data_IF_375700814782
#
_entry.id   IF_375700814782
#
_cell.length_a   1.000
_cell.length_b   1.000
_cell.length_c   1.000
_cell.angle_alpha   90.00
_cell.angle_beta   90.00
_cell.angle_gamma   90.00
#
_symmetry.space_group_name_H-M   'P 1'
#
loop_
_entity.id
_entity.type
_entity.pdbx_description
1 polymer ?
#
# COMPACT_ATOMS: atom_id res chain seq x y z
N UNK A 1 5.94 30.56 -91.70
CA UNK A 1 6.80 29.54 -91.61
C UNK A 1 7.11 28.71 -90.20
N UNK A 2 7.00 27.45 -90.28
CA UNK A 2 7.61 26.16 -89.31
C UNK A 2 8.28 26.28 -87.95
N UNK A 3 7.81 25.77 -87.26
CA UNK A 3 8.78 24.76 -86.50
C UNK A 3 7.88 23.95 -85.27
N UNK A 4 7.85 22.76 -86.03
CA UNK A 4 7.93 21.46 -85.52
C UNK A 4 7.91 21.27 -83.72
N UNK A 5 7.35 20.89 -83.22
CA UNK A 5 7.03 19.71 -82.54
C UNK A 5 8.22 19.04 -82.22
N UNK A 6 8.72 18.55 -80.48
CA UNK A 6 9.19 17.47 -80.41
C UNK A 6 8.14 17.20 -78.81
N UNK A 7 7.67 16.18 -79.06
CA UNK A 7 7.25 15.60 -78.23
C UNK A 7 8.09 14.76 -77.23
N UNK A 8 8.95 15.17 -75.70
CA UNK A 8 9.13 14.16 -75.07
C UNK A 8 8.34 13.56 -73.73
N UNK A 9 7.85 12.18 -73.45
CA UNK A 9 7.57 11.97 -72.40
C UNK A 9 8.16 11.26 -71.36
N UNK A 10 7.62 11.89 -70.22
CA UNK A 10 8.80 11.34 -69.58
C UNK A 10 7.56 10.46 -68.48
N UNK A 11 7.78 9.64 -68.23
CA UNK A 11 6.92 8.42 -67.69
C UNK A 11 7.30 8.98 -66.11
N UNK A 12 6.04 9.26 -65.34
CA UNK A 12 6.10 9.47 -63.82
C UNK A 12 6.11 7.95 -63.56
N UNK A 13 7.32 7.51 -62.58
CA UNK A 13 7.25 6.37 -61.76
C UNK A 13 6.56 7.00 -60.65
N UNK A 14 5.53 7.13 -60.22
CA UNK A 14 4.50 6.84 -59.12
C UNK A 14 4.97 5.65 -58.31
N UNK A 15 5.85 6.77 -57.02
CA UNK A 15 5.95 5.94 -55.67
C UNK A 15 4.77 5.63 -54.93
N UNK A 16 4.34 4.58 -54.72
CA UNK A 16 2.58 4.05 -53.69
C UNK A 16 3.46 4.37 -52.66
N UNK A 17 3.94 5.70 -51.43
CA UNK A 17 4.33 5.55 -50.67
C UNK A 17 3.47 4.53 -49.82
N UNK A 18 3.30 4.11 -49.53
CA UNK A 18 2.79 2.51 -48.11
C UNK A 18 3.02 3.01 -46.77
N UNK A 19 1.78 4.46 -46.48
CA UNK A 19 1.38 4.95 -45.56
C UNK A 19 1.19 4.00 -44.12
N UNK A 20 2.13 3.60 -43.31
CA UNK A 20 2.11 2.35 -42.28
C UNK A 20 0.94 3.50 -41.43
N UNK A 21 0.26 2.52 -41.32
CA UNK A 21 -0.90 3.23 -40.03
C UNK A 21 -0.27 3.59 -39.04
N UNK A 22 0.26 4.95 -38.71
CA UNK A 22 0.56 5.51 -36.84
C UNK A 22 -0.83 5.11 -36.48
N UNK A 23 -0.20 4.09 -35.61
CA UNK A 23 -1.27 4.28 -34.65
C UNK A 23 -0.96 5.31 -33.54
N UNK A 24 -1.73 5.98 -33.48
CA UNK A 24 -1.69 7.39 -32.54
C UNK A 24 -1.80 6.76 -31.22
N UNK A 25 -0.89 6.12 -30.14
CA UNK A 25 -1.45 6.46 -29.07
C UNK A 25 -1.53 7.64 -28.31
N UNK A 26 -3.14 7.21 -27.77
CA UNK A 26 -3.96 8.14 -26.83
C UNK A 26 -2.98 8.51 -26.15
N UNK A 27 -2.59 10.25 -25.96
CA UNK A 27 -2.27 10.64 -24.63
C UNK A 27 -2.74 9.62 -22.98
N UNK A 28 -1.26 9.22 -22.64
CA UNK A 28 -1.50 8.19 -21.24
C UNK A 28 -2.25 8.75 -20.21
N UNK A 29 -3.24 7.70 -19.62
CA UNK A 29 -3.83 7.95 -18.75
C UNK A 29 -3.69 8.60 -17.40
N UNK A 30 -3.46 9.75 -16.99
CA UNK A 30 -2.75 10.03 -15.65
C UNK A 30 -4.18 9.53 -14.30
N UNK A 31 -3.45 8.64 -13.55
CA UNK A 31 -4.18 8.37 -11.91
C UNK A 31 -3.60 8.66 -10.94
N UNK A 32 -3.63 9.18 -10.11
CA UNK A 32 -3.60 9.36 -8.63
C UNK A 32 -3.65 8.01 -7.45
N UNK A 33 -2.84 7.63 -7.12
CA UNK A 33 -3.07 6.67 -6.06
C UNK A 33 -2.47 7.41 -4.78
N UNK A 34 -3.85 7.70 -3.65
CA UNK A 34 -3.18 8.36 -2.45
C UNK A 34 -2.83 6.91 -1.33
N UNK A 35 -2.06 7.46 -0.82
CA UNK A 35 -1.26 6.58 0.14
C UNK A 35 -1.18 7.18 1.38
N UNK A 36 -1.22 6.60 2.88
CA UNK A 36 -1.86 7.06 3.98
C UNK A 36 -0.32 7.65 4.70
N UNK A 37 0.86 6.71 3.85
CA UNK A 37 2.57 7.10 4.79
C UNK A 37 3.41 6.60 3.32
N UNK A 38 4.45 7.25 2.90
CA UNK A 38 5.23 7.05 1.97
C UNK A 38 6.12 5.84 2.95
N UNK A 39 6.24 4.56 2.87
CA UNK A 39 6.48 3.20 2.91
C UNK A 39 7.24 2.57 2.08
N UNK A 40 8.41 1.63 2.29
CA UNK A 40 9.10 0.48 2.18
C UNK A 40 7.88 -0.78 1.86
N UNK A 41 6.52 -0.95 2.95
CA UNK A 41 5.56 -1.57 2.64
C UNK A 41 4.87 -1.55 1.57
N UNK A 42 5.11 -0.33 0.37
CA UNK A 42 4.27 -0.38 -0.27
C UNK A 42 5.52 -0.42 -1.58
N UNK A 43 6.87 -1.07 -1.65
CA UNK A 43 7.72 -1.40 -2.82
C UNK A 43 7.05 -2.02 -4.10
N UNK A 44 6.36 -3.16 -4.10
CA UNK A 44 5.57 -3.88 -4.68
C UNK A 44 4.86 -2.58 -5.83
N UNK A 45 4.57 -1.63 -5.19
CA UNK A 45 3.67 -0.47 -6.28
C UNK A 45 4.75 0.12 -6.60
N UNK A 46 5.76 0.91 -6.21
CA UNK A 46 6.64 1.65 -6.75
C UNK A 46 7.41 0.91 -6.97
N UNK A 47 8.06 -0.38 -7.30
CA UNK A 47 8.40 -1.47 -8.35
C UNK A 47 7.57 -1.38 -9.74
N UNK A 48 6.09 -1.49 -9.54
CA UNK A 48 5.57 -1.32 -10.74
C UNK A 48 5.46 0.14 -11.57
N UNK A 49 5.06 0.91 -10.94
CA UNK A 49 5.61 2.43 -11.11
C UNK A 49 6.83 2.87 -12.07
N UNK A 50 7.89 2.00 -11.45
CA UNK A 50 9.63 2.39 -11.56
C UNK A 50 9.69 1.44 -13.12
N UNK A 51 9.26 0.51 -13.01
CA UNK A 51 9.20 -0.31 -13.84
C UNK A 51 8.61 -0.09 -15.40
N UNK A 52 7.86 0.32 -15.44
CA UNK A 52 6.64 0.99 -16.53
C UNK A 52 5.56 -0.10 -16.79
N UNK A 53 5.52 -0.42 -15.86
CA UNK A 53 4.37 -1.86 -15.76
C UNK A 53 2.62 -1.11 -16.03
N UNK A 54 2.31 0.09 -15.40
CA UNK A 54 0.81 0.82 -15.86
C UNK A 54 1.19 1.52 -17.46
N UNK A 55 2.23 1.84 -17.27
CA UNK A 55 2.87 2.41 -18.43
C UNK A 55 2.25 1.71 -19.63
N UNK A 56 2.48 -0.15 -19.76
CA UNK A 56 2.40 -0.97 -21.00
C UNK A 56 0.64 -0.58 -21.64
N UNK A 57 0.10 -0.08 -20.36
CA UNK A 57 -1.08 0.08 -20.81
C UNK A 57 -1.47 1.45 -20.99
N UNK A 58 -0.98 2.50 -21.17
CA UNK A 58 -1.05 3.94 -21.32
C UNK A 58 -1.27 4.60 -19.60
N UNK A 59 -0.82 4.17 -18.69
CA UNK A 59 -1.49 4.52 -17.59
C UNK A 59 -0.32 5.04 -16.92
N UNK A 60 -0.29 6.11 -16.49
CA UNK A 60 0.79 7.02 -15.78
C UNK A 60 0.51 7.23 -14.37
N UNK A 61 1.10 6.90 -13.07
CA UNK A 61 0.55 6.82 -12.17
C UNK A 61 1.61 7.64 -11.16
N UNK A 62 0.67 8.86 -10.75
CA UNK A 62 1.32 9.50 -9.56
C UNK A 62 0.85 9.25 -8.13
N UNK A 63 1.52 9.24 -7.51
CA UNK A 63 1.47 9.35 -5.86
C UNK A 63 0.67 10.39 -5.06
N UNK A 64 0.27 10.30 -4.52
CA UNK A 64 -0.32 11.35 -3.00
C UNK A 64 -0.55 10.81 -1.71
N UNK A 65 0.57 11.28 -1.17
CA UNK A 65 0.67 11.01 0.18
C UNK A 65 -0.53 11.81 1.74
N UNK A 66 -1.01 11.27 2.25
CA UNK A 66 -1.88 11.90 3.07
C UNK A 66 -1.76 11.49 4.49
N UNK A 67 -1.08 11.89 4.85
CA UNK A 67 -0.80 11.48 6.84
C UNK A 67 -1.65 11.48 7.55
N UNK A 68 -3.31 11.15 7.04
CA UNK A 68 -4.72 11.71 8.29
C UNK A 68 -5.36 10.38 8.26
N UNK A 69 -5.72 9.58 9.34
CA UNK A 69 -6.43 8.93 9.70
C UNK A 69 -7.30 8.26 8.18
N UNK A 70 -7.80 8.48 7.74
CA UNK A 70 -8.77 8.19 6.68
C UNK A 70 -8.79 9.12 4.93
N UNK A 71 -7.96 10.31 5.37
CA UNK A 71 -7.46 10.99 4.15
C UNK A 71 -7.64 10.28 3.16
N UNK A 72 -6.55 9.63 2.73
CA UNK A 72 -6.25 8.75 1.09
C UNK A 72 -7.33 8.06 1.34
N UNK A 73 -8.70 7.77 2.26
CA UNK A 73 -9.67 7.04 1.95
C UNK A 73 -10.81 8.31 0.74
N UNK A 74 -10.45 9.54 1.44
CA UNK A 74 -11.58 10.35 1.45
C UNK A 74 -11.29 10.97 -0.07
N UNK A 75 -10.09 11.17 -0.55
CA UNK A 75 -9.39 11.63 -1.72
C UNK A 75 -10.01 10.53 -2.61
N UNK A 76 -9.96 9.42 -2.35
CA UNK A 76 -10.78 8.45 -3.48
C UNK A 76 -12.28 8.55 -3.72
N UNK A 77 -12.72 8.79 -2.00
CA UNK A 77 -14.11 9.24 -2.56
C UNK A 77 -14.66 10.41 -3.10
N UNK A 78 -13.93 11.62 -2.63
CA UNK A 78 -14.35 12.78 -3.42
C UNK A 78 -13.82 12.66 -5.38
N UNK A 79 -12.66 11.74 -5.49
CA UNK A 79 -12.72 12.32 -6.92
C UNK A 79 -11.37 12.58 -7.12
N UNK A 80 -10.22 13.16 -5.81
CA UNK A 80 -9.17 13.58 -6.19
C UNK A 80 -8.38 12.55 -6.41
N UNK A 81 -8.26 10.69 -6.06
CA UNK A 81 -7.84 10.07 -6.42
C UNK A 81 -8.61 8.68 -7.11
N UNK A 82 -7.62 8.43 -7.62
CA UNK A 82 -8.43 6.93 -8.80
C UNK A 82 -8.63 5.83 -7.42
N UNK A 83 -7.32 5.76 -7.07
CA UNK A 83 -7.15 4.47 -6.14
C UNK A 83 -6.62 4.99 -4.76
N UNK A 84 -6.65 4.47 -3.28
CA UNK A 84 -5.94 4.44 -2.40
C UNK A 84 -5.63 3.28 -2.18
N UNK A 85 -3.97 2.79 -1.17
CA UNK A 85 -3.39 1.67 -0.91
C UNK A 85 -3.83 1.81 0.40
N UNK A 86 -4.39 0.89 1.09
CA UNK A 86 -4.99 0.55 2.77
C UNK A 86 -5.32 -0.31 3.17
N UNK A 87 -6.01 -0.62 4.41
CA UNK A 87 -6.94 -1.88 4.29
C UNK A 87 -8.66 -1.99 3.95
N UNK A 88 -8.76 -2.66 4.06
CA UNK A 88 -10.13 -2.93 3.22
C UNK A 88 -10.82 -2.66 4.08
N UNK A 89 -10.52 -2.56 5.34
CA UNK A 89 -11.71 -2.24 6.06
C UNK A 89 -12.30 -0.58 6.58
N UNK A 90 -11.29 -0.11 5.40
CA UNK A 90 -11.62 1.68 5.12
C UNK A 90 -12.81 1.51 3.84
N UNK A 91 -13.00 0.24 3.31
CA UNK A 91 -14.19 0.66 2.32
C UNK A 91 -15.87 0.17 3.27
N UNK A 92 -15.61 -0.84 3.99
CA UNK A 92 -16.12 -1.05 5.32
C UNK A 92 -16.87 0.02 5.87
N UNK A 93 -15.95 0.80 6.22
CA UNK A 93 -16.45 2.46 7.47
C UNK A 93 -16.96 3.02 6.12
N UNK A 94 -16.71 3.03 4.73
CA UNK A 94 -16.83 3.82 3.92
C UNK A 94 -18.60 3.37 3.46
N UNK A 95 -18.92 2.31 3.18
CA UNK A 95 -20.15 1.22 3.13
C UNK A 95 -20.74 1.96 4.16
N UNK A 96 -20.55 1.75 5.61
CA UNK A 96 -21.47 2.20 6.70
C UNK A 96 -22.26 3.54 6.54
N UNK A 97 -21.56 4.27 5.96
CA UNK A 97 -21.91 5.78 5.51
C UNK A 97 -22.63 6.11 3.71
N UNK A 98 -22.67 5.23 3.34
CA UNK A 98 -23.10 5.03 1.79
C UNK A 98 -22.57 5.00 0.76
N UNK A 99 -21.70 4.98 1.08
CA UNK A 99 -20.42 5.14 -0.44
C UNK A 99 -19.72 3.42 -0.53
N UNK A 100 -19.71 3.13 -1.82
CA UNK A 100 -19.04 1.46 -2.46
C UNK A 100 -17.85 1.98 -2.94
N UNK A 101 -17.04 1.04 -2.22
CA UNK A 101 -15.13 0.72 -2.29
C UNK A 101 -15.01 -0.35 -2.78
N UNK A 102 -14.20 -1.17 -3.59
CA UNK A 102 -13.69 -2.31 -3.93
C UNK A 102 -12.44 -2.46 -3.91
N UNK A 103 -11.53 -3.28 -2.51
CA UNK A 103 -10.74 -3.86 -3.01
C UNK A 103 -10.41 -4.38 -4.13
N UNK A 104 -9.50 -4.25 -5.09
CA UNK A 104 -9.35 -5.01 -6.08
C UNK A 104 -7.79 -5.99 -6.60
N UNK A 105 -7.01 -5.49 -5.60
CA UNK A 105 -5.75 -6.70 -5.48
C UNK A 105 -4.82 -6.08 -3.89
N UNK A 106 -3.95 -7.44 -3.41
CA UNK A 106 -3.36 -6.96 -2.51
C UNK A 106 -1.69 -6.43 -2.65
N UNK A 107 -1.47 -6.01 -2.13
CA UNK A 107 0.02 -5.83 -1.69
C UNK A 107 0.04 -6.23 -0.30
N UNK A 108 0.09 -5.52 0.60
CA UNK A 108 0.87 -6.50 1.90
C UNK A 108 -0.18 -7.27 2.85
N UNK A 109 0.01 -8.26 2.64
CA UNK A 109 -0.44 -9.84 3.44
C UNK A 109 -0.47 -9.52 4.57
N UNK A 110 0.19 -8.95 5.47
CA UNK A 110 0.85 -8.88 6.55
C UNK A 110 0.47 -8.03 7.51
N UNK A 111 0.20 -7.98 9.18
CA UNK A 111 0.15 -6.54 10.05
C UNK A 111 1.58 -5.65 9.93
N UNK A 112 1.92 -5.27 9.15
CA UNK A 112 3.10 -4.49 8.99
C UNK A 112 3.60 -3.44 10.06
N UNK A 113 3.17 -3.95 11.34
CA UNK A 113 3.12 -3.48 12.64
C UNK A 113 3.80 -3.80 13.63
N UNK A 114 4.55 -3.07 14.12
CA UNK A 114 5.73 -3.66 15.21
C UNK A 114 5.83 -2.83 16.55
N UNK A 115 5.90 -3.52 17.74
CA UNK A 115 6.23 -2.57 19.34
C UNK A 115 7.32 -3.02 19.75
N UNK A 116 7.65 -1.30 19.37
CA UNK A 116 9.34 -1.13 19.72
C UNK A 116 9.24 -0.66 21.56
N UNK A 117 10.37 -0.99 22.28
CA UNK A 117 10.45 -0.24 23.31
C UNK A 117 11.23 0.64 23.04
N UNK A 118 11.15 1.88 23.99
CA UNK A 118 12.53 2.79 24.04
C UNK A 118 13.58 2.18 24.57
N UNK A 119 14.06 3.00 24.18
CA UNK A 119 15.83 2.02 24.95
C UNK A 119 15.97 1.97 26.44
N UNK A 120 16.36 0.92 27.12
CA UNK A 120 16.20 0.71 28.13
C UNK A 120 15.26 0.48 29.12
N UNK A 121 14.12 0.06 28.16
CA UNK A 121 12.59 0.01 28.62
C UNK A 121 11.92 -1.58 28.40
N UNK A 122 13.07 -1.99 27.69
CA UNK A 122 12.62 -3.21 26.99
C UNK A 122 11.58 -4.40 28.19
N UNK A 123 10.94 -5.23 27.46
CA UNK A 123 9.92 -5.98 28.48
C UNK A 123 11.01 -7.18 28.81
N UNK A 124 11.14 -7.78 30.23
CA UNK A 124 11.50 -8.66 30.97
C UNK A 124 10.93 -9.84 30.34
N UNK A 125 9.76 -10.44 29.65
CA UNK A 125 8.85 -11.17 30.00
C UNK A 125 7.52 -11.24 28.37
N UNK A 126 6.66 -11.48 28.56
CA UNK A 126 5.91 -11.86 27.57
C UNK A 126 4.16 -11.83 28.18
N UNK A 127 4.40 -11.28 29.45
CA UNK A 127 3.06 -10.66 30.01
C UNK A 127 2.98 -9.13 29.04
N UNK A 128 2.17 -8.87 28.01
CA UNK A 128 2.18 -7.37 27.10
C UNK A 128 1.50 -7.14 27.91
N UNK A 129 0.27 -7.16 28.70
CA UNK A 129 -0.55 -7.04 29.65
C UNK A 129 -0.24 -6.09 30.63
N UNK A 130 0.47 -7.00 31.65
CA UNK A 130 1.19 -6.38 32.34
C UNK A 130 2.52 -5.23 32.15
N UNK A 131 3.09 -5.33 31.43
CA UNK A 131 4.08 -4.89 31.09
C UNK A 131 3.73 -3.27 30.23
N UNK A 132 2.73 -3.12 29.59
CA UNK A 132 2.20 -1.92 29.04
C UNK A 132 1.21 -1.20 29.92
N UNK A 133 0.77 -1.91 30.80
CA UNK A 133 0.22 -1.16 32.06
C UNK A 133 0.82 0.18 32.49
N UNK A 134 0.15 1.55 32.18
CA UNK A 134 0.15 2.85 32.66
C UNK A 134 0.93 3.39 32.00
N UNK A 135 1.77 2.51 30.32
CA UNK A 135 2.91 3.58 29.71
C UNK A 135 2.12 4.15 28.58
N UNK A 136 3.05 5.08 27.77
CA UNK A 136 2.61 5.65 26.90
C UNK A 136 3.24 4.89 25.26
N UNK A 137 1.79 5.07 24.64
CA UNK A 137 2.49 4.18 23.33
C UNK A 137 1.80 5.65 22.14
N UNK A 138 2.97 5.69 21.34
CA UNK A 138 3.14 6.57 19.91
C UNK A 138 2.42 6.00 18.88
N UNK A 139 1.47 5.74 18.28
CA UNK A 139 0.31 5.47 17.25
C UNK A 139 -0.16 6.33 16.52
N UNK A 140 -0.09 5.30 15.20
CA UNK A 140 -1.10 6.07 14.11
C UNK A 140 -2.41 6.73 14.69
N UNK A 141 -2.94 7.60 13.94
CA UNK A 141 -4.07 8.44 14.45
C UNK A 141 -5.32 7.53 14.18
N UNK A 142 -6.36 7.81 15.40
CA UNK A 142 -7.28 7.34 14.91
C UNK A 142 -8.03 7.26 13.09
N UNK A 143 -8.38 5.60 13.01
CA UNK A 143 -8.99 5.33 11.88
C UNK A 143 -8.12 4.69 11.35
N UNK A 144 -6.78 5.03 11.36
CA UNK A 144 -5.75 4.39 10.32
C UNK A 144 -5.41 2.73 11.03
N UNK A 145 -5.10 1.87 9.98
CA UNK A 145 -5.14 0.73 10.13
C UNK A 145 -3.59 -0.13 11.57
N UNK A 146 -2.83 0.87 12.00
CA UNK A 146 -2.12 0.46 13.22
C UNK A 146 -2.92 1.16 14.18
N UNK A 147 -3.58 1.99 14.10
CA UNK A 147 -4.32 2.26 15.85
C UNK A 147 -5.18 0.91 16.01
N UNK A 148 -5.97 0.70 15.00
CA UNK A 148 -6.98 -0.27 15.10
C UNK A 148 -6.61 -1.64 15.90
N UNK A 149 -5.48 -2.01 15.24
CA UNK A 149 -4.27 -3.28 15.42
C UNK A 149 -3.90 -3.12 17.24
N UNK A 150 -3.79 -1.68 17.59
CA UNK A 150 -3.19 -1.63 19.07
C UNK A 150 -4.47 -1.54 19.58
N UNK A 151 -5.65 -0.89 19.35
CA UNK A 151 -6.82 -1.41 19.91
C UNK A 151 -7.25 -2.46 20.31
N UNK A 152 -7.59 -3.23 19.19
CA UNK A 152 -7.32 -4.79 19.11
C UNK A 152 -6.88 -5.50 20.37
N UNK A 153 -5.05 -5.26 19.92
CA UNK A 153 -4.37 -6.20 21.06
C UNK A 153 -4.42 -5.81 22.63
N UNK A 154 -4.28 -4.54 23.03
CA UNK A 154 -4.80 -3.78 23.78
C UNK A 154 -6.06 -4.67 24.32
N UNK A 155 -7.41 -4.52 23.65
CA UNK A 155 -7.85 -5.67 24.48
C UNK A 155 -8.12 -7.05 24.73
N UNK A 156 -7.33 -7.39 23.70
CA UNK A 156 -6.66 -9.00 24.23
C UNK A 156 -6.07 -9.05 25.18
N UNK A 157 -4.87 -8.00 25.14
CA UNK A 157 -4.25 -8.32 26.27
C UNK A 157 -5.03 -7.56 27.42
N UNK A 158 -6.21 -7.50 27.93
CA UNK A 158 -6.88 -7.09 28.56
C UNK A 158 -6.95 -5.55 29.75
N UNK A 159 -6.28 -4.31 28.28
CA UNK A 159 -5.99 -3.04 28.63
C UNK A 159 -7.35 -2.12 27.66
N UNK A 160 -7.85 -1.38 29.04
CA UNK A 160 -8.57 -0.55 28.18
C UNK A 160 -7.83 0.67 27.51
N UNK A 161 -7.63 0.82 25.87
CA UNK A 161 -6.65 1.75 25.83
C UNK A 161 -7.06 3.40 25.77
N UNK A 162 -8.16 3.86 26.74
CA UNK A 162 -8.57 4.82 27.36
C UNK A 162 -7.95 5.17 28.95
N UNK A 163 -8.14 4.12 29.75
CA UNK A 163 -7.50 4.29 30.83
C UNK A 163 -6.65 3.56 31.38
N UNK A 164 -6.27 2.79 30.68
CA UNK A 164 -4.97 1.63 31.57
C UNK A 164 -3.75 2.11 30.63
N UNK A 165 -3.14 2.76 29.43
CA UNK A 165 -2.34 3.31 28.81
C UNK A 165 -2.42 4.83 28.30
N UNK A 166 -1.63 5.61 27.54
CA UNK A 166 -2.00 6.85 27.41
C UNK A 166 -1.74 6.62 25.79
N UNK A 167 -2.45 6.83 24.53
CA UNK A 167 -2.64 6.78 23.07
C UNK A 167 -2.08 7.88 22.74
N UNK A 168 -0.36 8.35 22.13
CA UNK A 168 -0.02 9.09 21.34
C UNK A 168 -0.55 9.48 19.96
N UNK A 169 -1.55 9.77 19.73
CA UNK A 169 -1.87 9.49 18.15
C UNK A 169 -1.38 10.71 17.30
N UNK A 170 -0.43 10.43 16.47
CA UNK A 170 0.18 11.50 15.26
C UNK A 170 0.12 10.74 13.87
N UNK A 171 0.55 11.73 13.57
CA UNK A 171 0.71 11.06 11.77
C UNK A 171 1.96 9.35 11.50
N UNK A 172 2.25 8.35 10.95
CA UNK A 172 2.94 7.18 11.04
C UNK A 172 4.01 7.46 11.09
N UNK A 173 4.69 8.63 10.08
CA UNK A 173 5.98 8.95 10.29
C UNK A 173 6.27 9.54 11.49
N UNK A 174 5.96 10.19 12.21
CA UNK A 174 6.15 10.92 13.78
C UNK A 174 6.39 10.57 14.53
N UNK A 175 5.94 8.93 14.77
CA UNK A 175 5.54 7.64 15.29
C UNK A 175 7.32 7.90 16.38
N UNK A 176 8.11 7.65 15.46
CA UNK A 176 9.86 7.43 15.61
C UNK A 176 10.05 9.18 16.80
N UNK A 177 10.01 10.09 16.34
CA UNK A 177 10.12 11.65 16.89
C UNK A 177 9.47 11.48 17.90
N UNK A 178 8.65 10.51 18.23
CA UNK A 178 7.89 11.02 19.55
C UNK A 178 8.33 10.27 20.62
N UNK A 179 8.96 9.29 20.53
CA UNK A 179 9.77 7.93 21.20
C UNK A 179 11.01 8.92 21.50
N UNK A 180 11.62 9.37 20.15
CA UNK A 180 13.32 9.90 20.41
C UNK A 180 12.92 11.14 21.25
N UNK A 181 11.81 11.83 21.38
CA UNK A 181 11.60 13.24 22.36
C UNK A 181 11.07 12.50 23.52
N UNK A 182 10.91 11.62 24.02
CA UNK A 182 10.81 10.79 25.11
C UNK A 182 9.32 11.49 25.44
N UNK A 183 7.84 11.99 24.21
CA UNK A 183 7.01 11.91 24.99
C UNK A 183 6.16 10.25 24.65
N UNK A 184 6.63 9.38 24.06
CA UNK A 184 6.14 8.06 24.20
C UNK A 184 7.22 7.35 24.67
N UNK A 185 6.95 6.28 25.89
CA UNK A 185 7.63 4.73 26.09
C UNK A 185 7.58 3.80 24.88
N UNK A 186 6.76 3.59 24.14
CA UNK A 186 6.42 2.56 23.06
C UNK A 186 6.30 3.06 21.90
N UNK A 187 7.19 2.77 20.75
CA UNK A 187 6.65 2.79 19.42
C UNK A 187 5.88 1.84 18.95
N UNK A 188 4.66 2.36 18.38
CA UNK A 188 3.83 1.83 17.62
C UNK A 188 3.96 1.84 16.02
N UNK A 189 4.99 1.22 15.72
CA UNK A 189 5.67 1.43 14.08
C UNK A 189 5.60 0.84 12.77
N UNK A 190 5.39 1.17 11.68
CA UNK A 190 5.72 0.06 10.27
C UNK A 190 7.31 0.61 9.84
N UNK A 191 7.44 -0.56 8.79
CA UNK A 191 8.71 -0.18 8.27
C UNK A 191 8.59 1.03 7.21
N UNK A 192 9.90 2.30 6.85
CA UNK A 192 11.31 1.38 7.60
C UNK A 192 11.08 2.30 8.71
N UNK A 193 10.50 2.96 9.73
CA UNK A 193 10.68 3.69 10.44
C UNK A 193 11.32 2.66 11.97
N UNK A 194 10.77 1.87 11.57
CA UNK A 194 10.92 0.14 12.89
C UNK A 194 12.91 0.42 13.05
N UNK A 195 13.22 0.07 11.49
CA UNK A 195 14.47 -0.32 11.25
C UNK A 195 15.26 1.25 11.90
N UNK A 196 15.06 2.46 11.05
CA UNK A 196 15.66 3.92 11.92
C UNK A 196 16.28 3.79 13.11
N UNK A 197 14.59 3.74 13.86
CA UNK A 197 15.04 3.85 15.12
C UNK A 197 15.59 3.11 15.81
N UNK A 198 15.86 1.48 15.34
CA UNK A 198 16.35 0.68 16.42
C UNK A 198 18.28 1.05 16.05
N UNK A 199 18.50 1.57 14.55
CA UNK A 199 19.86 2.07 14.26
C UNK A 199 20.19 3.03 14.79
N UNK A 200 19.09 4.12 14.91
CA UNK A 200 19.44 5.22 15.97
C UNK A 200 19.55 4.91 17.54
N UNK A 201 19.16 3.80 17.40
CA UNK A 201 19.61 3.80 18.96
C UNK A 201 18.18 4.68 19.76
N UNK A 202 17.17 4.45 19.52
CA UNK A 202 15.85 5.03 19.99
C UNK A 202 15.19 4.21 20.26
N UNK A 203 15.12 2.87 20.16
CA UNK A 203 14.44 1.97 20.50
C UNK A 203 14.98 0.27 20.38
N UNK A 204 14.78 -0.53 21.09
CA UNK A 204 15.28 -1.42 20.45
C UNK A 204 14.67 -2.55 19.75
N UNK A 205 14.71 -3.72 18.95
CA UNK A 205 14.34 -4.33 18.55
C UNK A 205 13.22 -4.95 18.98
N UNK A 206 11.91 -4.80 17.56
CA UNK A 206 9.91 -4.84 18.28
C UNK A 206 10.46 -6.31 19.23
N UNK A 207 9.36 -6.20 20.39
CA UNK A 207 9.22 -6.90 21.35
C UNK A 207 8.00 -7.62 20.75
N UNK A 208 6.97 -7.07 20.03
CA UNK A 208 6.38 -7.82 19.38
C UNK A 208 6.14 -7.25 17.96
N UNK A 209 5.59 -8.57 17.04
CA UNK A 209 5.75 -8.26 15.74
C UNK A 209 4.13 -9.03 15.37
N UNK A 210 3.56 -8.30 14.69
CA UNK A 210 2.31 -8.36 14.60
C UNK A 210 2.16 -9.71 12.73
N UNK A 211 3.04 -9.14 11.76
CA UNK A 211 2.86 -9.49 10.79
C UNK A 211 2.88 -11.26 11.46
N UNK A 212 3.74 -11.44 12.24
CA UNK A 212 4.17 -13.36 12.90
C UNK A 212 2.57 -13.57 13.92
N UNK A 213 2.31 -12.93 14.60
CA UNK A 213 1.45 -12.87 15.63
C UNK A 213 -0.09 -12.85 15.15
N UNK A 214 -0.47 -12.08 14.00
CA UNK A 214 -2.04 -12.31 13.45
C UNK A 214 -1.91 -13.09 11.85
N UNK A 215 -0.95 -13.76 11.36
CA UNK A 215 -0.43 -14.08 10.31
C UNK A 215 -1.62 -12.96 9.23
N UNK A 216 -1.63 -14.32 8.15
CA UNK A 216 -2.45 -13.39 6.82
C UNK A 216 -3.39 -12.33 7.28
N UNK A 217 -3.54 -11.52 6.84
CA UNK A 217 -3.85 -9.91 7.30
C UNK A 217 -4.12 -8.98 5.95
N UNK A 218 -5.23 -8.64 5.56
CA UNK A 218 -5.66 -7.79 4.15
C UNK A 218 -5.51 -6.30 4.87
N UNK A 219 -3.99 -6.16 5.11
CA UNK A 219 -3.40 -4.89 6.05
C UNK A 219 -3.60 -3.94 4.99
N UNK A 220 -3.08 -4.15 3.01
CA UNK A 220 -3.18 -2.75 2.47
C UNK A 220 -3.21 -3.20 1.38
N UNK A 221 -4.32 -2.89 0.74
CA UNK A 221 -5.28 -3.47 -0.96
C UNK A 221 -5.19 -2.19 -1.24
N UNK A 222 -5.56 -2.25 -2.79
CA UNK A 222 -5.63 -1.03 -4.10
C UNK A 222 -6.81 -1.19 -3.74
N UNK A 223 -7.48 0.02 -3.80
CA UNK A 223 -9.30 -0.08 -3.40
C UNK A 223 -9.44 1.38 -4.46
N UNK A 224 -10.81 1.08 -5.40
CA UNK A 224 -11.40 2.08 -6.17
C UNK A 224 -12.64 1.81 -5.67
N UNK A 225 -13.20 3.02 -6.51
CA UNK A 225 -14.90 3.10 -5.82
C UNK A 225 -15.50 2.16 -7.32
N UNK A 226 -16.66 1.04 -6.79
CA UNK A 226 -17.61 0.61 -7.67
C UNK A 226 -17.94 1.31 -8.70
N UNK A 227 -17.93 2.76 -8.95
CA UNK A 227 -18.66 3.60 -10.28
C UNK A 227 -17.08 3.59 -11.21
N UNK A 228 -16.04 3.39 -10.74
CA UNK A 228 -15.01 3.03 -11.53
C UNK A 228 -15.32 2.29 -11.99
N UNK A 229 -15.13 0.67 -11.62
CA UNK A 229 -15.11 -0.54 -11.92
C UNK A 229 -16.05 -0.53 -13.03
N UNK A 230 -17.38 -0.10 -12.86
CA UNK A 230 -18.23 0.26 -13.72
C UNK A 230 -18.14 0.60 -14.98
N UNK A 231 -17.97 2.04 -15.14
CA UNK A 231 -17.63 2.92 -15.93
C UNK A 231 -16.11 2.32 -16.95
N UNK A 232 -15.52 1.79 -16.37
CA UNK A 232 -14.12 1.52 -16.81
C UNK A 232 -13.39 0.39 -16.40
N UNK A 233 -14.15 -0.94 -16.45
CA UNK A 233 -13.23 -2.13 -16.26
C UNK A 233 -12.15 -2.17 -16.37
N UNK A 234 -11.43 -1.67 -17.71
CA UNK A 234 -10.21 -2.25 -18.75
C UNK A 234 -8.77 -1.07 -17.68
N UNK A 235 -9.39 -0.33 -17.34
CA UNK A 235 -8.33 0.73 -16.82
C UNK A 235 -8.25 -0.08 -15.22
N UNK A 236 -9.19 -0.69 -15.03
CA UNK A 236 -9.07 -1.01 -13.45
C UNK A 236 -7.99 -2.79 -13.80
N UNK A 237 -8.10 -3.54 -14.74
CA UNK A 237 -7.90 -4.51 -14.95
C UNK A 237 -6.13 -4.47 -15.42
N UNK A 238 -5.91 -3.14 -16.44
CA UNK A 238 -4.60 -2.84 -16.42
C UNK A 238 -4.18 -2.09 -15.17
N UNK A 239 -4.56 -1.32 -14.39
CA UNK A 239 -3.93 -1.12 -13.01
C UNK A 239 -3.94 -2.49 -12.08
N UNK A 240 -4.73 -3.38 -11.95
CA UNK A 240 -4.68 -4.38 -11.41
C UNK A 240 -3.23 -5.69 -11.88
N UNK A 241 -3.09 -5.42 -13.18
CA UNK A 241 -2.43 -6.24 -13.70
C UNK A 241 -0.60 -5.54 -13.55
N UNK A 242 -0.68 -4.18 -13.31
CA UNK A 242 0.62 -3.42 -13.23
C UNK A 242 0.77 -3.85 -11.89
N UNK A 243 0.15 -4.00 -10.43
CA UNK A 243 0.25 -4.45 -9.43
C UNK A 243 0.93 -5.86 -9.43
N UNK A 244 0.22 -6.92 -10.00
CA UNK A 244 0.77 -8.13 -9.81
C UNK A 244 1.87 -8.26 -10.58
N UNK A 245 2.29 -7.44 -11.99
CA UNK A 245 3.56 -7.29 -12.41
C UNK A 245 4.70 -7.24 -11.22
N UNK A 246 4.00 -5.62 -10.56
CA UNK A 246 5.31 -4.97 -9.14
C UNK A 246 5.46 -6.44 -8.05
N UNK A 247 4.15 -7.15 -7.80
CA UNK A 247 4.43 -8.23 -6.84
C UNK A 247 5.77 -9.61 -7.28
N UNK A 248 5.05 -9.56 -8.57
CA UNK A 248 6.02 -11.00 -8.87
C UNK A 248 7.58 -10.62 -9.11
N UNK A 249 7.83 -9.03 -9.04
CA UNK A 249 9.58 -8.94 -9.66
C UNK A 249 9.80 -8.70 -8.49
N UNK A 250 9.48 -7.94 -7.61
CA UNK A 250 9.33 -7.72 -6.10
C UNK A 250 10.20 -9.04 -5.14
N UNK A 251 9.61 -10.30 -5.55
CA UNK A 251 10.00 -11.90 -5.29
C UNK A 251 11.36 -12.18 -5.42
N UNK A 252 10.87 -11.92 -7.74
CA UNK A 252 11.70 -12.74 -8.63
C UNK A 252 13.06 -11.70 -8.35
N UNK A 253 13.23 -10.38 -8.28
CA UNK A 253 14.46 -9.85 -8.58
C UNK A 253 14.44 -8.85 -7.16
N UNK A 254 14.72 -9.70 -5.54
CA UNK A 254 15.36 -8.84 -4.77
C UNK A 254 15.94 -7.93 -4.67
N UNK A 255 17.61 -7.64 -5.42
CA UNK A 255 18.22 -6.79 -5.64
C UNK A 255 17.65 -5.45 -6.62
N UNK A 256 17.24 -5.78 -7.64
CA UNK A 256 16.99 -4.82 -8.43
C UNK A 256 15.38 -4.13 -7.56
N UNK A 257 14.64 -4.95 -6.92
CA UNK A 257 13.38 -3.89 -6.17
C UNK A 257 14.35 -2.94 -4.73
N UNK A 258 15.28 -3.51 -4.38
CA UNK A 258 16.01 -2.63 -3.60
C UNK A 258 16.95 -1.76 -4.24
N UNK A 259 17.20 -1.66 -5.13
CA UNK A 259 17.60 -0.45 -6.24
C UNK A 259 16.75 0.88 -5.90
N UNK A 260 15.14 -0.02 -6.83
CA UNK A 260 14.12 0.88 -6.80
C UNK A 260 13.51 1.71 -5.56
N UNK A 261 13.90 1.17 -4.33
CA UNK A 261 13.70 1.92 -2.62
C UNK A 261 14.62 2.24 -2.51
N UNK A 262 15.81 2.03 -3.29
CA UNK A 262 16.80 3.40 -2.66
C UNK A 262 16.16 4.64 -3.53
N UNK A 263 15.59 4.57 -4.81
CA UNK A 263 15.43 5.83 -5.66
C UNK A 263 14.44 6.37 -4.61
N UNK A 264 13.43 5.78 -4.30
CA UNK A 264 11.95 6.13 -3.15
C UNK A 264 12.38 7.03 -2.02
N UNK A 265 13.77 6.33 -1.20
CA UNK A 265 14.02 6.89 -0.22
C UNK A 265 15.64 7.19 0.19
N UNK A 266 15.96 8.46 -0.79
CA UNK A 266 16.95 8.07 -1.30
C UNK A 266 17.89 9.11 0.04
N UNK A 267 17.01 9.89 0.73
CA UNK A 267 17.77 10.27 1.91
C UNK A 267 18.07 8.62 3.05
N UNK A 268 17.59 7.75 2.91
CA UNK A 268 17.82 7.17 3.95
C UNK A 268 19.62 6.10 3.47
N UNK A 269 19.77 5.67 4.60
CA UNK A 269 21.25 5.18 4.32
C UNK A 269 20.99 3.41 4.14
N UNK A 270 21.93 3.24 2.75
CA UNK A 270 21.43 1.37 2.23
C UNK A 270 21.67 0.40 3.32
N UNK A 271 22.48 0.71 3.85
CA UNK A 271 22.39 -0.62 5.44
C UNK A 271 21.19 -0.93 5.88
N UNK A 272 20.22 0.55 6.14
CA UNK A 272 19.03 1.07 6.51
C UNK A 272 17.86 0.13 5.80
N UNK A 273 18.05 0.56 4.69
CA UNK A 273 17.11 -0.28 3.62
C UNK A 273 17.20 -1.41 3.57
N UNK A 274 18.39 -2.18 3.48
CA UNK A 274 18.91 -3.60 3.31
C UNK A 274 17.62 -4.19 4.60
N UNK A 275 18.38 -3.67 6.04
CA UNK A 275 17.91 -4.03 7.16
C UNK A 275 16.24 -4.24 6.99
N UNK A 276 15.72 -3.29 6.74
CA UNK A 276 14.26 -3.10 6.36
C UNK A 276 13.41 -3.88 4.91
N UNK A 277 14.21 -4.27 4.29
CA UNK A 277 13.60 -4.89 3.38
C UNK A 277 13.94 -6.79 3.85
N UNK A 278 14.98 -6.96 4.53
CA UNK A 278 15.47 -7.86 4.86
C UNK A 278 13.83 -8.26 6.05
N UNK A 279 14.08 -7.52 6.63
CA UNK A 279 12.61 -7.99 7.67
C UNK A 279 11.32 -8.17 6.83
N UNK A 280 10.89 -7.36 5.62
CA UNK A 280 10.02 -7.30 5.21
C UNK A 280 9.68 -8.39 4.42
N UNK A 281 11.06 -9.48 3.63
CA UNK A 281 10.87 -10.56 3.22
C UNK A 281 10.69 -11.58 4.33
N UNK A 282 11.42 -11.27 5.37
CA UNK A 282 11.39 -12.39 6.65
C UNK A 282 9.94 -12.73 6.83
N UNK A 283 9.45 -11.82 6.93
CA UNK A 283 7.52 -11.29 7.92
C UNK A 283 6.93 -11.60 6.78
N UNK A 284 7.18 -12.15 5.25
CA UNK A 284 6.61 -12.25 4.03
C UNK A 284 5.61 -11.43 3.80
N UNK A 285 6.09 -10.30 4.23
CA UNK A 285 4.88 -8.89 4.40
C UNK A 285 4.46 -8.65 2.87
N UNK A 286 4.60 -9.00 2.20
CA UNK A 286 4.08 -8.29 0.32
C UNK A 286 3.24 -9.79 0.20
N UNK A 287 2.17 -9.55 -0.48
CA UNK A 287 1.33 -10.45 -1.30
C UNK A 287 2.25 -11.14 -2.34
N UNK A 288 2.37 -12.11 -2.74
CA UNK A 288 2.60 -13.28 -3.77
C UNK A 288 2.47 -12.89 -4.79
N UNK A 289 1.05 -12.71 -5.38
CA UNK A 289 0.01 -13.04 -6.51
C UNK A 289 -0.90 -11.96 -6.70
N UNK A 290 -1.13 -11.06 -5.61
CA UNK A 290 -2.08 -9.98 -5.43
C UNK A 290 -3.23 -10.76 -5.13
N UNK A 291 -3.93 -11.70 -4.11
CA UNK A 291 -4.95 -12.53 -4.43
C UNK A 291 -5.29 -11.89 -2.72
N UNK A 292 -6.86 -11.20 -2.62
CA UNK A 292 -6.83 -11.15 -1.14
C UNK A 292 -7.90 -12.07 -0.52
N UNK A 293 -6.96 -12.61 0.65
CA UNK A 293 -7.84 -14.52 0.92
C UNK A 293 -8.64 -14.01 1.82
N UNK A 294 -10.01 -15.14 1.79
CA UNK A 294 -10.67 -14.57 3.05
C UNK A 294 -10.49 -15.08 4.54
N UNK A 295 -9.03 -15.52 4.55
CA UNK A 295 -8.57 -15.98 6.15
C UNK A 295 -8.13 -14.20 6.55
N UNK A 296 -7.45 -13.78 5.26
CA UNK A 296 -6.94 -12.21 5.54
C UNK A 296 -7.75 -11.27 5.41
N UNK A 297 -9.24 -11.30 5.21
CA UNK A 297 -10.47 -10.02 5.42
C UNK A 297 -10.66 -10.53 6.68
N UNK A 298 -11.01 -12.04 7.09
CA UNK A 298 -11.48 -12.51 8.39
C UNK A 298 -10.40 -12.06 9.78
N UNK A 299 -9.48 -12.05 9.40
CA UNK A 299 -8.18 -11.21 10.42
C UNK A 299 -8.85 -9.97 10.39
N UNK A 300 -8.33 -9.19 9.25
CA UNK A 300 -8.58 -7.77 9.25
C UNK A 300 -10.03 -7.05 10.13
N UNK A 301 -11.08 -8.22 9.41
CA UNK A 301 -12.69 -7.59 10.08
C UNK A 301 -12.58 -7.59 11.57
N UNK A 302 -12.10 -8.79 11.48
CA UNK A 302 -11.90 -9.15 13.04
C UNK A 302 -11.56 -7.92 13.84
N UNK A 303 -10.00 -7.66 13.52
CA UNK A 303 -9.38 -6.59 14.28
C UNK A 303 -9.96 -5.72 14.79
N UNK A 304 -10.64 -4.73 13.69
CA UNK A 304 -11.88 -3.46 13.82
C UNK A 304 -12.88 -3.99 14.52
N UNK A 305 -13.87 -4.92 14.29
CA UNK A 305 -14.92 -5.18 15.01
C UNK A 305 -14.79 -5.24 16.80
N UNK A 306 -13.50 -5.89 17.13
CA UNK A 306 -12.98 -6.44 18.39
C UNK A 306 -12.58 -5.12 18.48
N UNK A 307 -12.29 -4.58 18.04
CA UNK A 307 -11.58 -2.84 18.48
C UNK A 307 -12.69 -2.00 18.86
N UNK A 308 -14.19 -2.46 18.60
CA UNK A 308 -15.70 -2.04 18.79
C UNK A 308 -15.40 -0.57 17.92
N UNK A 309 -14.51 -0.62 16.53
CA UNK A 309 -14.31 0.90 15.45
C UNK A 309 -15.95 0.68 14.85
N UNK A 310 -15.89 -0.92 14.08
CA UNK A 310 -16.91 -1.01 13.07
C UNK A 310 -18.15 -2.40 13.72
N UNK A 311 -18.98 -1.33 13.50
CA UNK A 311 -20.25 -1.93 14.45
C UNK A 311 -21.33 -2.72 12.87
N UNK A 312 -20.84 -3.00 12.16
CA UNK A 312 -21.64 -3.89 11.08
C UNK A 312 -21.16 -4.68 10.60
N UNK A 313 -21.49 -6.27 10.80
CA UNK A 313 -21.09 -6.94 9.62
C UNK A 313 -21.18 -6.88 8.48
N UNK A 314 -19.90 -6.98 7.73
CA UNK A 314 -19.43 -7.02 6.18
C UNK A 314 -19.03 -8.12 5.51
N UNK A 315 -20.00 -8.51 4.63
CA UNK A 315 -18.84 -9.65 3.90
C UNK A 315 -17.99 -9.45 3.10
N UNK A 316 -16.95 -10.79 2.89
CA UNK A 316 -16.35 -10.06 1.92
C UNK A 316 -16.19 -10.16 0.60
N UNK A 317 -17.45 -10.50 0.00
CA UNK A 317 -17.97 -9.87 -1.42
C UNK A 317 -18.37 -8.84 -1.70
N UNK A 318 -18.40 -7.93 -0.39
CA UNK A 318 -19.25 -6.76 -0.64
C UNK A 318 -18.19 -5.45 -0.38
N UNK A 319 -16.76 -5.89 -0.67
CA UNK A 319 -15.72 -5.24 0.06
C UNK A 319 -14.80 -5.48 -1.54
N UNK A 320 -14.59 -6.87 -1.70
CA UNK A 320 -13.39 -7.54 -2.28
C UNK A 320 -14.18 -8.04 -3.63
N UNK A 321 -13.40 -7.30 -4.32
CA UNK A 321 -13.22 -7.74 -6.04
C UNK A 321 -12.07 -8.53 -6.42
N UNK A 322 -11.81 -10.23 -6.47
CA UNK A 322 -11.12 -10.80 -6.80
C UNK A 322 -11.07 -10.92 -8.32
N UNK A 323 -12.52 -10.95 -9.33
CA UNK A 323 -12.31 -11.17 -10.46
C UNK A 323 -11.34 -10.57 -11.79
N UNK A 324 -10.62 -9.75 -11.20
CA UNK A 324 -9.46 -8.57 -12.30
C UNK A 324 -8.15 -9.31 -11.69
N UNK A 325 -7.75 -10.07 -10.48
CA UNK A 325 -6.66 -10.98 -9.78
C UNK A 325 -7.18 -12.04 -10.77
N UNK A 326 -7.51 -12.43 -10.90
CA UNK A 326 -8.05 -14.10 -11.25
C UNK A 326 -8.10 -13.82 -13.09
N UNK A 327 -8.82 -12.72 -13.49
CA UNK A 327 -8.49 -12.68 -15.08
C UNK A 327 -6.87 -12.09 -15.80
N UNK A 328 -6.38 -11.55 -14.70
CA UNK A 328 -4.99 -11.14 -15.16
C UNK A 328 -3.78 -12.20 -15.01
N UNK A 329 -3.76 -12.84 -13.97
CA UNK A 329 -3.38 -14.11 -13.65
C UNK A 329 -2.83 -15.57 -14.38
N UNK A 330 -3.91 -15.69 -15.53
CA UNK A 330 -4.14 -16.58 -16.62
C UNK A 330 -3.30 -15.88 -17.89
N UNK A 331 -2.95 -14.75 -18.01
CA UNK A 331 -2.11 -13.96 -18.33
C UNK A 331 -0.92 -13.78 -18.36
N UNK A 332 0.04 -13.74 -17.18
CA UNK A 332 0.89 -13.57 -16.72
C UNK A 332 1.78 -14.63 -16.35
#
# INVERSE_FOLDING_TARGET
>A
MNRRTFLKSTAALGAASVATPFIAHGAAREIIIAEPVHSTGYLPMYVAIANGYFAEADVTVKILTIETGAGHTNAVLSGQAFAFIGGPEHNAFARAKGAELRAVVHCVDRGNVYYCAAKGQEPTGTDWGAYLKGKSLAVSQFGGTPNSITRYLLKKWKLDAKSDVTLVEVANSAVLAVVKSKQAQIGVSTEPFVTQGVRQSVWAEPFFNVPKELGPYAYSTLNVRLDSIQKDPELVRAFVRGMVKGLKFTYAQPDAAADIAKKQFPTMPLEDLKATLDRSFKDELWSKDGTISRAAWDTGSAVVRDAGILKSDVKYDEIIDMSFVESVRTSL
#
